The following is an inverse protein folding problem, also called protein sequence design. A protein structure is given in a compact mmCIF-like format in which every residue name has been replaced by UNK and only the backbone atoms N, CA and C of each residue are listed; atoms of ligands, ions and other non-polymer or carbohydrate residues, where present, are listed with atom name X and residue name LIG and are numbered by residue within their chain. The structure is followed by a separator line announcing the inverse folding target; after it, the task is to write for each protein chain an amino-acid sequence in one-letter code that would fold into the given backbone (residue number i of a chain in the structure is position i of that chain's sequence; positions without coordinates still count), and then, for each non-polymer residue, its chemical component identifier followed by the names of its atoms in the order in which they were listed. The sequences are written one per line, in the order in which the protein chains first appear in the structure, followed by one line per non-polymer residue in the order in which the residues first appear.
data_IF_597561171097
#
_entry.id   IF_597561171097
#
_cell.length_a   1.000
_cell.length_b   1.000
_cell.length_c   1.000
_cell.angle_alpha   90.00
_cell.angle_beta   90.00
_cell.angle_gamma   90.00
#
_symmetry.space_group_name_H-M   'P 1'
#
loop_
_entity.id
_entity.type
_entity.pdbx_description
1 polymer ?
#
# COMPACT_ATOMS: atom_id res chain seq x y z
N UNK A 1 -24.57 28.24 -1.72
CA UNK A 1 -23.41 27.26 -2.09
C UNK A 1 -22.49 26.99 -1.21
N UNK A 2 -22.07 25.82 -0.61
CA UNK A 2 -21.34 25.94 0.49
C UNK A 2 -19.94 26.35 0.48
N UNK A 3 -19.23 26.97 1.04
CA UNK A 3 -17.39 27.22 0.83
C UNK A 3 -16.66 25.84 0.19
N UNK A 4 -17.01 24.84 0.70
CA UNK A 4 -16.86 23.70 0.18
C UNK A 4 -16.46 23.14 -1.23
N UNK A 5 -17.95 23.66 -1.90
CA UNK A 5 -17.57 23.01 -3.31
C UNK A 5 -17.03 24.66 -4.29
N UNK A 6 -16.68 25.92 -3.34
CA UNK A 6 -15.94 26.45 -4.01
C UNK A 6 -14.50 26.47 -3.58
N UNK A 7 -14.02 25.53 -2.93
CA UNK A 7 -12.67 24.99 -2.42
C UNK A 7 -12.38 23.65 -3.10
N UNK A 8 -13.26 23.21 -3.53
CA UNK A 8 -12.91 21.63 -4.56
C UNK A 8 -12.85 22.50 -6.08
N UNK A 9 -13.86 23.52 -6.22
CA UNK A 9 -13.11 24.37 -8.00
C UNK A 9 -12.11 24.90 -8.10
N UNK A 10 -11.49 25.34 -6.39
CA UNK A 10 -10.51 25.84 -6.69
C UNK A 10 -9.04 25.45 -6.77
N UNK A 11 -9.47 23.95 -6.23
CA UNK A 11 -7.80 22.52 -6.26
C UNK A 11 -6.95 23.16 -5.16
N UNK A 12 -8.17 23.91 -4.49
CA UNK A 12 -7.42 23.89 -2.62
C UNK A 12 -6.90 22.17 -2.35
N UNK A 13 -6.16 22.40 -1.51
CA UNK A 13 -5.57 21.36 -1.17
C UNK A 13 -6.68 20.36 0.05
N UNK A 14 -7.12 19.33 -0.15
CA UNK A 14 -8.13 18.29 0.59
C UNK A 14 -8.02 18.68 1.96
N UNK A 15 -9.07 19.33 2.53
CA UNK A 15 -9.31 19.47 3.98
C UNK A 15 -8.76 18.08 4.57
N UNK A 16 -7.87 18.27 6.05
CA UNK A 16 -7.38 17.17 6.37
C UNK A 16 -8.63 16.58 7.08
N UNK A 17 -9.98 16.89 7.33
CA UNK A 17 -10.84 15.88 7.87
C UNK A 17 -11.56 14.92 6.92
N UNK A 18 -11.01 15.17 5.54
CA UNK A 18 -11.73 14.33 4.33
C UNK A 18 -10.43 13.53 4.12
N UNK A 19 -9.22 13.84 4.33
CA UNK A 19 -8.24 12.81 4.52
C UNK A 19 -8.27 11.38 5.25
N UNK A 20 -8.72 12.43 6.59
CA UNK A 20 -8.78 11.26 7.92
C UNK A 20 -9.89 10.19 7.18
N UNK A 21 -11.21 11.24 6.55
CA UNK A 21 -12.37 10.35 6.25
C UNK A 21 -11.55 9.08 5.72
N UNK A 22 -11.15 9.27 4.64
CA UNK A 22 -10.66 8.18 3.66
C UNK A 22 -9.83 7.29 4.05
N UNK A 23 -9.06 7.19 4.89
CA UNK A 23 -8.37 6.64 5.46
C UNK A 23 -9.10 5.69 6.14
N UNK A 24 -9.62 5.88 7.30
CA UNK A 24 -10.90 4.94 7.72
C UNK A 24 -11.62 4.33 6.63
N UNK A 25 -12.13 4.82 5.80
CA UNK A 25 -12.85 4.05 4.79
C UNK A 25 -12.01 2.80 4.31
N UNK A 26 -11.13 3.41 3.84
CA UNK A 26 -9.54 2.06 3.52
C UNK A 26 -9.17 1.47 4.76
N UNK A 27 -9.06 1.56 5.23
CA UNK A 27 -8.74 0.87 6.69
C UNK A 27 -9.94 0.09 6.99
N UNK A 28 -11.41 0.55 7.06
CA UNK A 28 -12.19 -0.47 7.18
C UNK A 28 -12.57 -1.97 6.23
N UNK A 29 -12.40 -1.26 5.22
CA UNK A 29 -12.37 -2.33 3.80
C UNK A 29 -11.08 -3.58 4.06
N UNK A 30 -9.80 -2.84 4.24
CA UNK A 30 -8.81 -4.10 4.70
C UNK A 30 -9.16 -4.77 5.61
N UNK A 31 -10.07 -3.86 7.30
CA UNK A 31 -10.26 -5.19 8.12
C UNK A 31 -11.39 -5.95 7.71
N UNK A 32 -11.81 -5.36 6.62
CA UNK A 32 -13.26 -6.39 6.09
C UNK A 32 -12.55 -7.05 5.34
N UNK A 33 -11.69 -7.32 4.51
CA UNK A 33 -11.38 -8.24 4.19
C UNK A 33 -10.37 -9.30 4.53
N UNK A 34 -9.61 -8.57 5.36
CA UNK A 34 -8.76 -9.64 6.78
C UNK A 34 -10.15 -10.36 7.62
N UNK A 35 -11.54 -10.06 7.96
CA UNK A 35 -12.11 -11.17 8.20
C UNK A 35 -12.81 -11.88 7.27
N UNK A 36 -13.05 -11.61 6.05
CA UNK A 36 -13.37 -12.64 5.54
C UNK A 36 -12.36 -13.78 5.09
N UNK A 37 -11.59 -13.27 5.24
CA UNK A 37 -9.99 -14.10 5.22
C UNK A 37 -9.99 -14.66 6.60
N UNK A 38 -10.04 -14.71 7.65
CA UNK A 38 -10.39 -15.47 8.72
C UNK A 38 -11.74 -16.62 8.81
N UNK A 39 -12.66 -16.02 8.83
CA UNK A 39 -14.22 -16.39 8.07
C UNK A 39 -14.05 -17.65 7.16
N UNK A 40 -12.87 -17.46 6.00
CA UNK A 40 -13.16 -18.64 5.22
C UNK A 40 -12.15 -19.52 5.29
N UNK A 41 -11.18 -19.08 6.34
CA UNK A 41 -10.02 -20.07 6.32
C UNK A 41 -8.78 -19.41 5.47
N UNK A 42 -8.87 -18.78 5.18
CA UNK A 42 -8.02 -18.09 4.05
C UNK A 42 -7.05 -17.32 4.23
N UNK A 43 -5.67 -17.98 4.98
CA UNK A 43 -4.25 -17.18 6.27
C UNK A 43 -3.74 -16.08 5.48
N UNK A 44 -3.58 -16.15 3.60
CA UNK A 44 -3.10 -15.23 2.61
C UNK A 44 -4.53 -13.66 2.77
N UNK A 45 -5.36 -13.80 2.64
CA UNK A 45 -6.26 -12.37 3.30
C UNK A 45 -5.63 -12.03 4.17
N UNK A 46 -5.93 -12.79 5.28
CA UNK A 46 -5.32 -11.77 6.82
C UNK A 46 -3.64 -11.21 6.09
N UNK A 47 -3.17 -12.09 5.91
CA UNK A 47 -1.64 -11.81 6.27
C UNK A 47 -1.50 -10.86 5.18
N UNK A 48 -2.13 -10.86 3.77
CA UNK A 48 -2.20 -9.23 2.48
C UNK A 48 -2.60 -8.17 3.15
N UNK A 49 -3.87 -8.19 4.30
CA UNK A 49 -4.28 -6.85 4.92
C UNK A 49 -3.11 -5.91 5.57
N UNK A 50 -2.23 -5.82 5.76
CA UNK A 50 -0.77 -4.94 6.35
C UNK A 50 -0.11 -4.80 5.11
N UNK A 51 0.24 -5.43 4.39
CA UNK A 51 0.73 -4.63 3.22
C UNK A 51 -0.07 -3.65 2.29
N UNK A 52 -1.49 -4.27 2.46
CA UNK A 52 -2.27 -3.72 1.53
C UNK A 52 -2.66 -2.11 2.12
N UNK A 53 -2.63 -2.20 3.48
CA UNK A 53 -2.51 -1.08 4.33
C UNK A 53 -1.24 0.08 4.16
N UNK A 54 -0.32 -0.76 4.09
CA UNK A 54 1.10 -0.20 4.09
C UNK A 54 0.98 0.70 2.48
N UNK A 55 0.40 0.40 0.95
CA UNK A 55 0.40 0.46 0.14
C UNK A 55 -0.70 1.52 0.21
N UNK A 56 -2.05 1.54 0.48
CA UNK A 56 -2.76 2.32 0.54
C UNK A 56 -2.28 3.93 1.54
N UNK A 57 -1.26 4.01 2.48
CA UNK A 57 -0.68 4.67 3.25
C UNK A 57 -0.09 5.56 2.02
N UNK A 58 1.15 4.60 1.70
CA UNK A 58 2.05 5.66 0.44
C UNK A 58 1.28 6.14 -0.83
N UNK A 59 0.07 5.39 -0.90
CA UNK A 59 -0.80 6.08 -2.13
C UNK A 59 -1.20 7.26 -2.15
N UNK A 60 -2.11 7.20 -0.57
CA UNK A 60 -2.66 8.32 -0.11
C UNK A 60 -1.52 9.92 0.13
N UNK A 61 -0.18 9.21 0.32
CA UNK A 61 0.87 10.16 0.70
C UNK A 61 1.81 10.57 -0.46
N UNK A 62 1.80 9.81 -1.66
CA UNK A 62 1.87 10.09 -2.90
C UNK A 62 0.97 11.60 -3.83
N UNK A 63 -0.03 11.51 -3.14
CA UNK A 63 -0.96 12.79 -3.77
C UNK A 63 -0.51 13.72 -3.81
N UNK A 64 -0.28 14.59 -4.81
CA UNK A 64 -0.07 15.57 -4.43
C UNK A 64 -1.28 16.83 -4.33
N UNK A 65 -0.46 18.56 -4.14
CA UNK A 65 -1.81 19.37 -3.50
C UNK A 65 -2.54 19.57 -4.98
N UNK A 66 -1.78 19.70 -5.77
CA UNK A 66 -2.86 19.97 -7.42
C UNK A 66 -3.71 18.62 -7.72
N UNK A 67 -3.93 17.38 -7.10
CA UNK A 67 -4.74 15.98 -6.77
C UNK A 67 -4.28 15.44 -7.71
N UNK A 68 -2.58 15.71 -8.54
CA UNK A 68 -1.70 14.38 -9.30
C UNK A 68 -0.99 13.52 -8.35
N UNK A 69 -0.80 12.29 -8.90
CA UNK A 69 -0.08 11.50 -8.15
C UNK A 69 1.80 11.91 -8.75
N UNK A 70 2.35 11.70 -7.79
CA UNK A 70 3.73 11.14 -8.25
C UNK A 70 3.99 9.93 -8.97
N UNK A 71 4.60 10.65 -10.34
CA UNK A 71 4.23 9.11 -11.20
C UNK A 71 5.56 8.39 -11.08
N UNK A 72 6.41 8.68 -10.76
CA UNK A 72 8.11 8.02 -9.79
C UNK A 72 7.41 7.10 -8.89
N UNK A 73 6.79 7.50 -7.83
CA UNK A 73 6.05 6.71 -6.66
C UNK A 73 5.08 6.11 -6.86
N UNK A 74 3.99 6.60 -7.64
CA UNK A 74 3.20 5.31 -8.33
C UNK A 74 3.43 4.14 -9.00
N UNK A 75 5.13 4.66 -9.84
CA UNK A 75 5.56 3.55 -10.86
C UNK A 75 6.05 2.36 -9.55
N UNK A 76 6.90 3.12 -8.73
CA UNK A 76 7.60 2.34 -7.59
C UNK A 76 5.94 1.29 -6.55
N UNK A 77 4.68 1.93 -6.34
CA UNK A 77 3.98 1.12 -5.62
C UNK A 77 3.44 0.20 -6.70
N UNK A 78 3.15 0.34 -8.18
CA UNK A 78 2.79 -0.60 -8.49
C UNK A 78 3.67 -1.92 -8.99
N UNK A 79 4.85 -1.53 -9.17
CA UNK A 79 6.13 -2.43 -9.37
C UNK A 79 5.98 -3.30 -7.74
N UNK A 80 6.14 -2.46 -6.67
CA UNK A 80 5.88 -3.03 -5.16
C UNK A 80 4.60 -4.52 -4.96
N UNK A 81 3.47 -3.81 -5.67
CA UNK A 81 2.11 -4.49 -5.56
C UNK A 81 2.27 -5.70 -6.68
N UNK A 82 3.07 -5.56 -7.99
CA UNK A 82 3.23 -6.49 -9.08
C UNK A 82 3.72 -7.81 -8.35
N UNK A 83 5.37 -7.48 -7.84
CA UNK A 83 6.08 -8.27 -7.42
C UNK A 83 5.28 -9.58 -6.09
N UNK A 84 4.99 -8.86 -5.18
CA UNK A 84 4.26 -9.17 -4.17
C UNK A 84 3.00 -10.28 -4.75
N UNK A 85 1.96 -9.71 -5.80
CA UNK A 85 0.73 -10.29 -6.12
C UNK A 85 1.70 -11.88 -6.94
N UNK A 86 2.86 -11.47 -7.85
CA UNK A 86 3.92 -12.74 -8.03
C UNK A 86 4.22 -13.66 -6.95
N UNK A 87 4.73 -13.28 -6.00
CA UNK A 87 4.75 -13.91 -4.78
C UNK A 87 4.15 -14.55 -4.24
N UNK A 88 2.84 -14.19 -4.20
CA UNK A 88 1.55 -14.70 -3.43
C UNK A 88 0.49 -15.65 -3.89
N UNK A 89 1.04 -15.35 -5.93
CA UNK A 89 0.39 -16.53 -6.42
C UNK A 89 1.16 -18.12 -6.82
N UNK A 90 2.75 -17.54 -6.29
CA UNK A 90 3.58 -19.04 -6.19
C UNK A 90 2.84 -18.77 -5.00
N UNK A 91 3.02 -18.90 -3.73
CA UNK A 91 2.79 -19.57 -2.38
C UNK A 91 1.57 -20.31 -2.18
N UNK A 92 0.23 -20.12 -3.21
CA UNK A 92 -0.75 -20.24 -3.20
C UNK A 92 -0.73 -21.83 -4.58
N UNK A 93 0.53 -21.59 -5.42
CA UNK A 93 0.08 -22.83 -5.97
C UNK A 93 1.22 -23.57 -6.04
N UNK A 94 1.80 -23.70 -4.79
CA UNK A 94 2.78 -24.15 -4.25
C UNK A 94 2.40 -24.83 -3.00
N UNK A 95 0.69 -24.48 -2.37
CA UNK A 95 0.03 -25.05 -1.00
C UNK A 95 -0.45 -26.46 -1.41
N UNK A 96 -0.57 -26.87 -2.26
CA UNK A 96 -0.83 -28.06 -2.55
C UNK A 96 -0.33 -29.06 -2.95
N UNK A 97 1.07 -28.88 -3.09
CA UNK A 97 2.38 -29.64 -3.48
C UNK A 97 3.39 -30.13 -2.18
N UNK A 98 4.06 -31.25 -2.21
CA UNK A 98 4.61 -32.18 -1.47
C UNK A 98 6.12 -31.48 -1.24
N UNK A 99 6.72 -30.55 -1.87
CA UNK A 99 8.17 -29.83 -2.45
C UNK A 99 8.06 -28.98 -0.97
N UNK A 100 9.24 -29.09 -0.76
CA UNK A 100 9.97 -28.39 0.12
C UNK A 100 10.94 -27.34 0.07
N UNK A 101 10.87 -26.51 0.71
CA UNK A 101 11.83 -25.34 0.22
C UNK A 101 13.07 -24.97 1.42
N UNK A 102 14.24 -25.40 2.01
CA UNK A 102 15.07 -25.36 2.92
C UNK A 102 14.38 -25.91 3.86
N UNK A 103 13.50 -27.26 3.69
CA UNK A 103 12.55 -28.04 4.99
C UNK A 103 11.55 -27.31 5.56
N UNK A 104 10.78 -26.13 4.76
CA UNK A 104 9.69 -26.04 5.00
C UNK A 104 8.75 -26.31 3.47
N UNK A 105 7.47 -26.57 4.18
CA UNK A 105 6.14 -26.68 2.68
C UNK A 105 6.57 -25.59 2.31
N UNK A 106 6.74 -25.95 0.66
CA UNK A 106 7.14 -24.90 -0.31
C UNK A 106 6.54 -23.71 -0.16
N UNK A 107 4.90 -23.69 -0.02
CA UNK A 107 4.47 -22.55 0.40
C UNK A 107 4.61 -21.43 1.29
N UNK A 108 5.29 -22.14 2.98
CA UNK A 108 5.74 -21.62 3.67
C UNK A 108 7.05 -21.78 3.79
N UNK A 109 7.82 -22.17 3.06
CA UNK A 109 9.03 -21.10 2.77
C UNK A 109 9.22 -20.18 1.53
N UNK A 110 7.93 -20.02 1.24
CA UNK A 110 7.59 -18.85 -0.12
C UNK A 110 7.47 -17.14 0.92
N UNK A 111 6.34 -18.27 1.86
CA UNK A 111 5.96 -16.53 2.44
C UNK A 111 7.44 -16.31 3.53
N UNK A 112 7.90 -17.26 4.43
CA UNK A 112 9.12 -16.91 5.46
C UNK A 112 10.41 -16.31 4.36
N UNK A 113 10.99 -17.00 3.54
CA UNK A 113 12.24 -16.76 2.87
C UNK A 113 11.71 -15.60 1.97
N UNK A 114 10.49 -14.34 1.30
CA UNK A 114 10.26 -14.05 -0.18
C UNK A 114 9.55 -13.03 0.65
N UNK A 115 8.70 -13.39 0.84
CA UNK A 115 6.74 -12.23 1.18
C UNK A 115 7.53 -11.84 2.14
N UNK A 116 7.71 -12.65 3.19
CA UNK A 116 8.24 -11.76 4.88
C UNK A 116 9.29 -10.59 4.45
N UNK A 117 10.33 -10.96 4.08
CA UNK A 117 11.11 -9.89 3.59
C UNK A 117 11.06 -9.05 3.14
N UNK A 118 10.48 -9.19 2.22
CA UNK A 118 9.71 -8.32 0.92
C UNK A 118 9.14 -6.98 1.45
N UNK A 119 8.40 -7.47 2.11
CA UNK A 119 7.23 -6.80 2.85
C UNK A 119 7.67 -5.73 4.21
N UNK A 120 8.50 -6.72 4.96
CA UNK A 120 9.16 -6.25 6.23
C UNK A 120 10.18 -4.82 5.34
N UNK A 121 10.60 -5.31 4.39
CA UNK A 121 12.26 -4.28 4.30
C UNK A 121 11.82 -3.72 2.74
N UNK A 122 11.00 -3.66 2.05
CA UNK A 122 10.47 -3.53 0.79
C UNK A 122 9.68 -2.54 1.16
N UNK A 123 8.78 -2.60 1.84
CA UNK A 123 7.80 -1.14 2.06
C UNK A 123 8.29 -0.62 2.57
N UNK A 124 9.14 -1.12 3.34
CA UNK A 124 10.37 0.29 4.41
C UNK A 124 10.88 1.43 3.45
N UNK A 125 11.83 0.58 2.25
CA UNK A 125 12.41 1.23 1.76
C UNK A 125 11.55 2.42 0.54
N UNK A 126 10.52 1.52 -0.08
CA UNK A 126 9.22 2.34 -0.68
C UNK A 126 8.55 2.95 -0.18
N UNK A 127 8.56 3.57 1.40
CA UNK A 127 7.81 4.64 2.27
C UNK A 127 8.68 5.02 2.02
N UNK A 128 10.67 5.17 2.15
CA UNK A 128 11.37 6.39 2.54
C UNK A 128 11.56 6.94 0.99
N UNK A 129 11.40 6.25 -0.07
CA UNK A 129 11.59 6.64 -1.33
C UNK A 129 10.22 7.43 -1.50
N UNK A 130 8.56 7.38 -1.25
CA UNK A 130 7.89 8.06 -1.43
C UNK A 130 7.85 9.46 -0.71
N UNK A 131 8.50 9.27 0.78
CA UNK A 131 8.30 10.36 1.69
C UNK A 131 9.38 11.15 1.46
N UNK A 132 10.55 10.53 0.68
CA UNK A 132 11.92 11.70 0.20
C UNK A 132 11.45 12.75 -0.82
N UNK A 133 10.62 11.94 -2.04
CA UNK A 133 10.03 12.79 -2.78
C UNK A 133 8.87 13.90 -2.21
N UNK A 134 8.02 13.53 -1.56
CA UNK A 134 7.23 14.21 -1.26
C UNK A 134 7.02 15.69 -0.31
N UNK A 135 9.15 15.10 0.62
CA UNK A 135 9.02 16.56 1.23
C UNK A 135 9.84 17.48 0.31
N UNK A 136 11.03 16.72 -0.58
CA UNK A 136 11.48 17.58 -1.63
C UNK A 136 10.28 18.52 -2.74
N UNK A 137 8.70 18.36 -2.74
CA UNK A 137 8.35 19.15 -3.61
C UNK A 137 7.31 20.20 -2.44
N UNK A 138 7.59 19.66 -1.24
CA UNK A 138 7.10 21.09 -0.28
C UNK A 138 7.83 21.94 0.16
N UNK A 139 9.71 21.46 -0.15
CA UNK A 139 11.04 21.99 0.06
C UNK A 139 10.70 23.71 -1.52
N UNK A 140 10.81 22.74 -2.49
CA UNK A 140 10.82 23.62 -3.56
C UNK A 140 9.22 24.40 -3.61
N UNK A 141 8.54 24.08 -2.78
CA UNK A 141 6.72 24.99 -3.19
C UNK A 141 7.70 26.40 -2.47
N UNK A 142 7.99 25.91 -0.93
CA UNK A 142 8.46 27.04 -0.04
C UNK A 142 9.50 28.18 -0.40
N UNK A 143 10.27 27.61 -1.79
CA UNK A 143 11.02 28.59 -1.83
C UNK A 143 10.74 29.35 -3.36
N UNK A 144 9.12 28.91 -4.06
CA UNK A 144 8.45 29.67 -5.04
C UNK A 144 7.72 30.79 -4.28
N UNK A 145 6.97 30.66 -3.06
CA UNK A 145 6.58 31.73 -2.47
C UNK A 145 7.72 32.81 -2.36
#
# INVERSE_FOLDING_TARGET
MSDLAALDRAGAPVPEYKRAGTLIHVFAGIAAFALIGMLADVWQMVFLAVPLFAVAMMLMGSLRANGTWDRASSIGIVAYCAVLAVLVVWSILTASGDATLWGLPMSMGVIVYFIWPYTAIGAGLLYAFVFDRTIDEKRLAAVAD
#
